data_IF_409937172823
#
_entry.id   IF_409937172823
#
_cell.length_a   1.000
_cell.length_b   1.000
_cell.length_c   1.000
_cell.angle_alpha   90.00
_cell.angle_beta   90.00
_cell.angle_gamma   90.00
#
_symmetry.space_group_name_H-M   'P 1'
#
loop_
_entity.id
_entity.type
_entity.pdbx_description
1 polymer ?
#
# COMPACT_ATOMS: atom_id res chain seq x y z
N UNK A 1 -25.56 -0.87 0.39
CA UNK A 1 -24.19 -1.57 0.83
C UNK A 1 -23.23 -0.19 0.46
N UNK A 2 -21.91 -0.74 1.27
CA UNK A 2 -21.21 0.48 1.22
C UNK A 2 -19.92 0.34 -0.01
N UNK A 3 -20.25 1.78 -0.33
CA UNK A 3 -18.81 1.13 -1.75
C UNK A 3 -17.89 2.71 -1.88
N UNK A 4 -17.64 3.04 -0.16
CA UNK A 4 -16.18 3.76 -0.66
C UNK A 4 -15.02 2.84 -1.10
N UNK A 5 -14.17 3.73 -1.13
CA UNK A 5 -13.17 3.12 -1.60
C UNK A 5 -12.25 2.81 -0.67
N UNK A 6 -11.70 1.40 -0.78
CA UNK A 6 -11.10 0.84 0.53
C UNK A 6 -9.49 1.75 0.28
N UNK A 7 -8.86 1.93 1.50
CA UNK A 7 -7.17 2.17 0.77
C UNK A 7 -6.77 1.49 2.31
N UNK A 8 -5.29 1.11 1.88
CA UNK A 8 -4.54 0.97 2.57
C UNK A 8 -3.64 1.60 3.36
N UNK A 9 -3.20 1.65 4.97
CA UNK A 9 -2.93 2.37 5.53
C UNK A 9 -1.45 1.87 6.12
N UNK A 10 -0.48 2.34 6.83
CA UNK A 10 0.80 1.95 7.28
C UNK A 10 0.55 1.59 8.64
N UNK A 11 0.62 0.10 8.61
CA UNK A 11 0.56 -0.15 10.30
C UNK A 11 1.71 0.12 11.20
N UNK A 12 2.57 -0.06 10.47
CA UNK A 12 3.58 1.27 11.61
C UNK A 12 4.48 1.93 10.77
N UNK A 13 5.32 2.86 11.47
CA UNK A 13 6.17 3.97 11.43
C UNK A 13 7.38 3.06 9.92
N UNK A 14 7.72 3.95 9.22
CA UNK A 14 9.04 3.21 8.09
C UNK A 14 9.40 4.09 7.40
N UNK A 15 9.94 3.32 6.67
CA UNK A 15 10.25 3.78 5.36
C UNK A 15 10.01 2.85 4.20
N UNK A 16 9.40 3.26 2.75
CA UNK A 16 8.91 3.06 1.71
C UNK A 16 10.21 2.27 0.93
N UNK A 17 10.44 1.20 1.16
CA UNK A 17 11.73 0.28 0.42
C UNK A 17 11.39 -0.01 -0.91
N UNK A 18 9.97 -0.11 -1.54
CA UNK A 18 9.67 -0.81 -3.00
C UNK A 18 8.42 -0.43 -3.31
N UNK A 19 8.07 -0.09 -4.26
CA UNK A 19 6.73 0.08 -4.55
C UNK A 19 6.32 -1.00 -5.63
N UNK A 20 5.50 -1.69 -5.43
CA UNK A 20 5.62 -2.51 -6.74
C UNK A 20 4.54 -2.53 -7.84
N UNK A 21 3.36 -1.58 -7.38
CA UNK A 21 2.24 -1.47 -7.83
C UNK A 21 2.39 0.25 -8.54
N UNK A 22 1.45 0.47 -9.87
CA UNK A 22 0.93 1.92 -10.34
C UNK A 22 -0.53 1.82 -10.16
N UNK A 23 -1.04 3.65 -10.17
CA UNK A 23 -2.34 3.68 -10.11
C UNK A 23 -2.54 2.74 -11.59
N UNK A 24 -3.95 2.72 -11.46
CA UNK A 24 -4.32 2.07 -12.79
C UNK A 24 -4.77 0.62 -12.90
N UNK A 25 -3.89 0.08 -11.71
CA UNK A 25 -3.36 -1.23 -11.80
C UNK A 25 -3.99 -2.66 -11.63
N UNK A 26 -4.47 -3.71 -12.40
CA UNK A 26 -5.37 -4.77 -11.79
C UNK A 26 -4.67 -5.29 -10.35
N UNK A 27 -4.99 -5.81 -9.01
CA UNK A 27 -3.96 -6.47 -8.45
C UNK A 27 -5.48 -7.85 -8.03
N UNK A 28 -4.74 -8.79 -7.81
CA UNK A 28 -5.44 -9.93 -7.07
C UNK A 28 -5.11 -9.66 -5.30
N UNK A 29 -5.83 -10.27 -5.00
CA UNK A 29 -6.00 -10.60 -3.51
C UNK A 29 -4.46 -11.64 -3.12
N UNK A 30 -3.70 -10.87 -2.32
CA UNK A 30 -2.13 -11.50 -1.71
C UNK A 30 -1.73 -10.64 -2.92
N UNK A 31 -1.66 -9.98 -3.51
CA UNK A 31 -0.37 -9.42 -4.81
C UNK A 31 0.41 -8.17 -3.51
N UNK A 32 1.58 -8.16 -3.57
CA UNK A 32 1.90 -7.50 -3.47
C UNK A 32 2.13 -5.99 -3.57
N UNK A 33 2.02 -5.07 -2.73
CA UNK A 33 1.57 -3.23 -3.16
C UNK A 33 2.54 -2.72 -2.80
N UNK A 34 3.50 -2.36 -2.02
CA UNK A 34 4.71 -1.88 -1.92
C UNK A 34 5.45 -2.69 0.00
N UNK A 35 6.46 -2.58 -0.08
CA UNK A 35 7.54 -2.88 0.91
C UNK A 35 8.04 -1.74 1.92
N UNK A 36 7.72 -2.04 3.16
CA UNK A 36 7.77 -0.75 4.32
C UNK A 36 8.96 -1.22 5.01
N UNK A 37 10.66 -0.74 5.38
CA UNK A 37 11.18 -0.94 5.87
C UNK A 37 10.85 -0.19 7.06
N UNK A 38 10.70 -1.04 8.43
CA UNK A 38 10.77 -0.85 9.90
C UNK A 38 11.22 -1.60 10.67
N UNK A 39 12.20 -0.87 11.64
CA UNK A 39 12.52 -2.07 12.69
C UNK A 39 13.39 -2.69 11.88
N UNK A 40 14.23 -2.57 11.47
CA UNK A 40 15.07 -3.67 10.53
C UNK A 40 14.18 -4.60 9.59
N UNK A 41 13.18 -4.97 9.69
CA UNK A 41 12.79 -5.50 8.77
C UNK A 41 11.94 -5.18 7.33
N UNK A 42 11.78 -5.70 6.97
CA UNK A 42 11.27 -5.82 5.68
C UNK A 42 9.52 -6.01 5.63
N UNK A 43 8.59 -5.47 5.86
CA UNK A 43 6.52 -5.49 6.06
C UNK A 43 6.44 -5.46 4.39
N UNK A 44 5.83 -6.38 3.71
CA UNK A 44 5.74 -7.10 2.45
C UNK A 44 3.77 -6.24 2.69
N UNK A 45 3.54 -4.83 2.20
CA UNK A 45 2.37 -5.01 2.62
C UNK A 45 1.10 -5.39 0.88
N UNK A 46 0.18 -6.92 1.11
CA UNK A 46 -0.29 -7.28 0.26
C UNK A 46 -1.96 -6.80 -0.20
N UNK A 47 -2.40 -6.76 -1.35
CA UNK A 47 -3.42 -6.52 -1.47
C UNK A 47 -4.44 -7.60 -1.16
N UNK A 48 -5.71 -6.56 -0.08
CA UNK A 48 -6.27 -7.78 0.84
C UNK A 48 -7.83 -8.37 0.12
N UNK A 49 -7.69 -7.82 -1.16
CA UNK A 49 -8.60 -8.10 -2.18
C UNK A 49 -8.60 -7.86 -3.75
N UNK A 50 -9.13 -8.36 -4.30
CA UNK A 50 -9.19 -8.28 -5.82
C UNK A 50 -9.56 -6.43 -6.13
N UNK A 51 -8.99 -6.13 -6.91
CA UNK A 51 -9.67 -4.67 -7.62
C UNK A 51 -8.65 -4.16 -8.13
N UNK A 52 -8.58 -2.80 -8.65
CA UNK A 52 -7.89 -1.80 -8.89
C UNK A 52 -7.42 -0.60 -8.30
N UNK A 53 -5.88 -0.83 -8.41
CA UNK A 53 -5.69 0.70 -8.07
C UNK A 53 -5.42 2.23 -8.65
N UNK A 54 -6.45 2.80 -7.34
CA UNK A 54 -7.23 4.23 -7.62
C UNK A 54 -5.80 5.01 -7.57
N UNK A 55 -4.96 5.26 -6.38
CA UNK A 55 -4.19 6.18 -6.24
C UNK A 55 -2.99 5.47 -5.32
N UNK A 56 -1.66 5.44 -5.98
CA UNK A 56 -0.79 5.11 -4.50
C UNK A 56 -0.07 6.57 -4.18
N UNK A 57 -0.12 7.16 -2.97
CA UNK A 57 0.20 7.70 -2.07
C UNK A 57 1.77 8.09 -1.47
N UNK A 58 2.32 7.47 -1.99
CA UNK A 58 3.78 7.41 -1.31
C UNK A 58 4.61 6.98 -2.55
N UNK A 59 6.11 6.85 -2.47
CA UNK A 59 6.75 6.35 -3.61
C UNK A 59 8.37 5.80 -2.57
N UNK A 60 9.26 4.93 -3.46
CA UNK A 60 10.48 4.56 -2.48
C UNK A 60 11.53 5.78 -2.19
N UNK A 61 11.53 5.36 -0.90
CA UNK A 61 12.26 6.52 -0.20
C UNK A 61 11.47 7.56 0.74
N UNK A 62 10.04 7.42 0.78
CA UNK A 62 8.98 8.44 1.49
C UNK A 62 9.06 7.77 2.91
N UNK A 63 9.28 8.58 3.74
CA UNK A 63 8.83 8.17 5.02
C UNK A 63 7.48 7.89 5.55
N UNK A 64 7.19 6.78 6.37
CA UNK A 64 5.51 7.22 6.51
C UNK A 64 5.09 7.04 8.24
N UNK A 65 4.56 7.62 8.68
CA UNK A 65 4.04 6.98 10.12
C UNK A 65 2.63 5.84 10.13
N UNK A 66 2.30 5.82 11.16
CA UNK A 66 1.29 4.94 11.46
C UNK A 66 -0.14 5.53 10.83
N UNK A 67 -0.40 4.68 9.89
CA UNK A 67 -2.03 5.16 9.75
C UNK A 67 -2.28 6.30 8.20
N UNK A 68 -1.34 6.40 8.17
CA UNK A 68 -0.57 7.27 6.92
C UNK A 68 -0.97 6.45 5.69
N UNK A 69 -2.00 6.99 4.62
CA UNK A 69 -2.42 6.48 3.52
C UNK A 69 -1.29 6.03 2.33
N UNK A 70 -1.46 4.97 2.19
CA UNK A 70 -0.58 4.28 1.17
C UNK A 70 -1.20 3.99 -0.31
N UNK A 71 -1.77 3.28 -0.52
CA UNK A 71 -2.55 3.14 -1.98
C UNK A 71 -4.29 3.41 -1.59
N UNK A 72 -5.10 3.75 -2.43
CA UNK A 72 -6.68 3.55 -2.33
C UNK A 72 -6.85 3.08 -3.48
N UNK A 73 -8.02 1.93 -3.38
CA UNK A 73 -8.55 1.20 -4.56
C UNK A 73 -9.85 1.94 -4.96
N UNK A 74 -9.88 1.86 -6.16
CA UNK A 74 -10.92 2.17 -6.68
C UNK A 74 -12.14 1.43 -7.52
#
# INVERSE_FOLDING_TARGET
GQTSPQGMTAPIPGVVSKVSVLAGQKVERGDDLLTIEAMKMFNVMRSPSSGTVATVHVKEGDRVVQGQPLVTFG
#
